data_IF_266409604717
#
_entry.id   IF_266409604717
#
_cell.length_a   1.000
_cell.length_b   1.000
_cell.length_c   1.000
_cell.angle_alpha   90.00
_cell.angle_beta   90.00
_cell.angle_gamma   90.00
#
_symmetry.space_group_name_H-M   'P 1'
#
loop_
_entity.id
_entity.type
_entity.pdbx_description
1 polymer ?
#
# COMPACT_ATOMS: atom_id res chain seq x y z
N UNK A 1 7.62 -3.17 -16.94
CA UNK A 1 7.33 -4.48 -15.89
C UNK A 1 6.02 -3.70 -14.58
N UNK A 2 5.18 -4.57 -14.16
CA UNK A 2 4.45 -3.71 -13.10
C UNK A 2 4.51 -4.49 -11.87
N UNK A 3 4.23 -3.50 -10.59
CA UNK A 3 4.10 -3.10 -9.57
C UNK A 3 2.63 -3.68 -9.11
N UNK A 4 2.89 -4.80 -8.07
CA UNK A 4 2.14 -5.75 -6.64
C UNK A 4 2.25 -5.31 -5.59
N UNK A 5 1.07 -5.40 -5.15
CA UNK A 5 1.09 -5.52 -3.38
C UNK A 5 1.20 -6.92 -3.03
N UNK A 6 2.00 -7.22 -2.13
CA UNK A 6 2.17 -8.84 -1.76
C UNK A 6 2.27 -8.82 -0.12
N UNK A 7 1.10 -9.33 0.50
CA UNK A 7 1.33 -9.29 2.19
C UNK A 7 2.07 -10.45 2.54
N UNK A 8 2.86 -10.54 3.64
CA UNK A 8 3.79 -12.18 3.99
C UNK A 8 2.91 -12.00 5.75
N UNK A 9 2.71 -13.31 5.37
CA UNK A 9 2.07 -13.91 6.79
C UNK A 9 2.83 -14.40 7.50
N UNK A 10 3.65 -14.40 8.67
CA UNK A 10 3.85 -15.62 9.51
C UNK A 10 3.23 -15.63 10.96
N UNK A 11 3.25 -16.68 11.40
CA UNK A 11 2.56 -17.52 12.70
C UNK A 11 3.65 -18.36 12.77
N UNK A 12 4.07 -17.64 14.37
CA UNK A 12 5.23 -18.71 15.06
C UNK A 12 4.54 -18.44 16.93
N UNK A 13 5.37 -19.58 17.43
CA UNK A 13 4.45 -19.92 18.83
C UNK A 13 6.11 -19.26 19.40
N UNK A 14 5.43 -18.80 20.48
CA UNK A 14 6.90 -17.97 21.74
C UNK A 14 6.32 -18.27 22.72
N UNK A 15 7.40 -18.67 23.63
CA UNK A 15 7.12 -18.67 25.32
C UNK A 15 7.75 -17.71 25.78
N UNK A 16 6.52 -17.45 26.66
CA UNK A 16 6.48 -15.95 27.14
C UNK A 16 5.25 -15.92 28.80
N UNK A 17 5.92 -15.04 29.75
CA UNK A 17 4.90 -15.11 30.29
C UNK A 17 3.39 -14.60 31.13
N UNK A 18 3.42 -13.16 29.66
CA UNK A 18 2.24 -13.20 29.20
C UNK A 18 2.00 -12.69 28.09
N UNK A 19 1.12 -11.87 27.48
CA UNK A 19 0.73 -11.10 26.24
C UNK A 19 1.72 -10.26 25.97
N UNK A 20 1.98 -9.08 26.82
CA UNK A 20 3.15 -8.29 26.57
C UNK A 20 3.98 -8.68 26.39
N UNK A 21 5.00 -9.58 27.25
CA UNK A 21 6.29 -10.66 27.35
C UNK A 21 6.30 -11.06 25.76
N UNK A 22 5.70 -11.77 25.35
CA UNK A 22 5.36 -12.17 24.10
C UNK A 22 5.41 -11.51 23.23
N UNK A 23 4.34 -10.19 22.43
CA UNK A 23 5.10 -9.35 21.81
C UNK A 23 6.33 -9.05 21.53
N UNK A 24 7.18 -8.65 22.77
CA UNK A 24 8.39 -8.27 23.22
C UNK A 24 9.42 -9.56 22.36
N UNK A 25 9.06 -10.89 22.96
CA UNK A 25 9.67 -11.78 22.27
C UNK A 25 9.83 -12.18 21.08
N UNK A 26 8.36 -11.99 19.81
CA UNK A 26 7.95 -11.66 19.27
C UNK A 26 8.98 -10.89 18.36
N UNK A 27 9.01 -9.84 18.99
CA UNK A 27 9.61 -8.63 17.88
C UNK A 27 11.40 -9.10 18.35
N UNK A 28 11.92 -9.44 19.19
CA UNK A 28 13.44 -9.77 19.22
C UNK A 28 13.94 -10.74 18.79
N UNK A 29 12.88 -11.81 18.42
CA UNK A 29 13.15 -12.81 17.19
C UNK A 29 12.56 -13.10 15.75
N UNK A 30 11.90 -11.23 15.32
CA UNK A 30 10.94 -11.49 13.99
C UNK A 30 11.94 -11.89 12.98
N UNK A 31 13.48 -12.14 13.02
CA UNK A 31 14.33 -12.74 11.89
C UNK A 31 14.23 -14.17 11.76
N UNK A 32 14.76 -14.43 13.10
CA UNK A 32 14.81 -16.02 13.25
C UNK A 32 13.03 -16.63 13.30
N UNK A 33 12.48 -16.07 13.43
CA UNK A 33 10.91 -16.36 13.17
C UNK A 33 10.39 -16.57 11.78
N UNK A 34 10.70 -15.15 11.29
CA UNK A 34 10.52 -15.00 9.48
C UNK A 34 11.34 -16.41 8.33
N UNK A 35 12.94 -16.66 8.85
CA UNK A 35 14.01 -17.55 8.39
C UNK A 35 13.45 -18.93 8.42
N UNK A 36 12.00 -19.41 9.65
CA UNK A 36 12.59 -20.39 10.35
C UNK A 36 11.09 -21.08 9.60
N UNK A 37 10.21 -19.64 9.25
CA UNK A 37 8.68 -20.04 9.20
C UNK A 37 8.28 -20.82 7.62
N UNK A 38 7.53 -20.96 7.46
CA UNK A 38 6.97 -21.48 6.00
C UNK A 38 6.04 -20.29 6.26
N UNK A 39 6.57 -18.81 5.42
CA UNK A 39 5.88 -17.81 4.68
C UNK A 39 4.71 -17.83 3.50
N UNK A 40 3.32 -17.64 3.97
CA UNK A 40 2.41 -17.51 3.08
C UNK A 40 2.39 -15.91 2.52
N UNK A 41 2.46 -16.15 1.36
CA UNK A 41 2.67 -14.97 0.55
C UNK A 41 1.25 -15.06 -0.23
N UNK A 42 0.93 -13.98 0.14
CA UNK A 42 -0.86 -13.30 -0.58
C UNK A 42 -0.41 -11.85 -1.58
N UNK A 43 -0.73 -12.42 -2.89
CA UNK A 43 -0.46 -11.52 -3.94
C UNK A 43 -1.96 -10.44 -3.72
N UNK A 44 -1.95 -9.61 -3.38
CA UNK A 44 -3.00 -8.73 -3.07
C UNK A 44 -3.15 -8.18 -4.27
N UNK A 45 -2.80 -7.61 -5.58
CA UNK A 45 -3.20 -7.39 -6.49
C UNK A 45 -1.67 -6.45 -7.23
N UNK A 46 -2.58 -5.70 -8.57
CA UNK A 46 -1.55 -4.89 -9.52
C UNK A 46 -1.57 -3.67 -8.92
N UNK A 47 -0.41 -2.74 -8.08
CA UNK A 47 -0.83 -1.75 -8.19
C UNK A 47 -0.45 -0.45 -8.98
N UNK A 48 -1.69 -0.45 -9.29
CA UNK A 48 -1.95 1.27 -10.77
C UNK A 48 -1.92 2.46 -9.63
N UNK A 49 -1.86 3.04 -8.68
CA UNK A 49 -1.44 4.08 -8.25
C UNK A 49 -1.55 4.71 -6.61
N UNK A 50 -0.75 5.79 -6.34
CA UNK A 50 0.05 6.07 -5.30
C UNK A 50 -0.73 6.09 -3.96
N UNK A 51 -1.98 6.48 -4.44
CA UNK A 51 -3.43 6.69 -3.41
C UNK A 51 -3.51 5.28 -2.88
N UNK A 52 -2.65 3.72 -3.20
CA UNK A 52 -3.31 2.81 -2.86
C UNK A 52 -2.27 2.35 -2.29
N UNK A 53 -1.29 3.09 -1.69
CA UNK A 53 -0.26 2.01 -1.12
C UNK A 53 0.00 1.79 0.11
N UNK A 54 0.06 0.44 0.31
CA UNK A 54 -0.07 -0.13 1.96
C UNK A 54 0.49 0.55 2.35
N UNK A 55 0.31 0.49 4.02
CA UNK A 55 0.96 1.20 5.01
C UNK A 55 2.31 0.99 5.59
N UNK A 56 3.05 2.41 6.07
CA UNK A 56 4.17 2.29 5.87
C UNK A 56 5.22 2.39 4.66
N UNK A 57 4.04 2.40 3.45
CA UNK A 57 4.97 2.58 2.10
C UNK A 57 4.71 4.09 1.81
N UNK A 58 5.64 4.49 1.10
CA UNK A 58 5.22 6.13 -0.02
C UNK A 58 5.64 6.52 -1.05
N UNK A 59 5.43 7.39 -1.94
CA UNK A 59 6.20 7.54 -2.94
C UNK A 59 7.33 7.84 -3.74
N UNK A 60 8.29 8.02 -1.94
CA UNK A 60 9.69 7.62 -2.32
C UNK A 60 10.46 6.17 -2.18
N UNK A 61 9.43 5.41 -1.44
CA UNK A 61 10.06 4.07 -1.67
C UNK A 61 10.67 3.57 -3.05
N UNK A 62 11.48 2.43 -2.70
CA UNK A 62 11.74 1.51 -3.79
C UNK A 62 11.42 0.43 -3.68
N UNK A 63 10.32 -0.21 -5.21
CA UNK A 63 9.99 -1.55 -5.17
C UNK A 63 11.02 -2.63 -4.76
N UNK A 64 10.70 -3.89 -4.30
CA UNK A 64 11.73 -4.80 -4.02
C UNK A 64 12.07 -5.53 -5.06
N UNK A 65 12.84 -6.03 -5.80
CA UNK A 65 13.20 -6.95 -7.43
C UNK A 65 13.04 -5.53 -8.53
N UNK A 66 13.50 -4.47 -7.94
CA UNK A 66 13.68 -3.27 -9.06
C UNK A 66 15.10 -3.05 -9.43
N UNK A 67 15.28 -2.21 -10.04
CA UNK A 67 16.78 -1.58 -9.83
C UNK A 67 17.29 -1.35 -8.88
N UNK A 68 16.96 -1.38 -7.74
CA UNK A 68 17.78 -0.68 -6.60
C UNK A 68 17.54 0.94 -6.61
N UNK A 69 16.75 1.66 -7.67
CA UNK A 69 17.34 3.55 -7.59
C UNK A 69 15.94 3.85 -8.08
N UNK A 70 15.06 3.18 -8.54
CA UNK A 70 14.11 3.95 -9.00
C UNK A 70 12.88 3.62 -8.06
N UNK A 71 12.22 4.97 -7.74
CA UNK A 71 11.31 5.56 -6.67
C UNK A 71 9.76 5.00 -7.40
N UNK A 72 8.60 4.41 -6.59
CA UNK A 72 7.20 4.76 -6.58
C UNK A 72 6.69 5.33 -7.97
N UNK A 73 7.15 7.26 -7.14
CA UNK A 73 6.17 7.93 -7.95
C UNK A 73 7.11 8.19 -9.35
N UNK A 74 8.28 7.67 -9.66
CA UNK A 74 8.78 7.54 -10.82
C UNK A 74 7.79 6.42 -11.78
N UNK A 75 7.10 5.54 -11.46
CA UNK A 75 6.89 4.57 -11.91
C UNK A 75 5.34 4.79 -11.84
N UNK A 76 4.87 5.42 -11.23
CA UNK A 76 3.47 5.73 -11.06
C UNK A 76 2.95 6.52 -11.93
N UNK A 77 1.83 6.75 -12.41
CA UNK A 77 1.05 7.94 -12.45
C UNK A 77 0.34 9.10 -10.90
N UNK A 78 0.76 10.01 -10.97
CA UNK A 78 0.19 11.19 -10.06
C UNK A 78 -1.42 10.81 -10.34
N UNK A 79 -2.23 10.88 -9.56
CA UNK A 79 -3.81 10.74 -10.02
C UNK A 79 -4.34 12.10 -10.55
N UNK A 80 -4.74 12.00 -11.42
CA UNK A 80 -5.41 13.21 -11.80
C UNK A 80 -6.24 13.70 -11.01
N UNK A 81 -7.01 14.84 -10.98
CA UNK A 81 -8.30 14.95 -9.53
C UNK A 81 -9.43 14.51 -10.50
N UNK A 82 -10.22 14.12 -9.64
CA UNK A 82 -11.28 13.75 -10.04
C UNK A 82 -11.84 15.32 -10.15
N UNK A 83 -12.36 15.51 -11.64
CA UNK A 83 -13.00 16.85 -11.98
C UNK A 83 -14.44 16.15 -11.26
N UNK A 84 -14.96 17.37 -10.55
CA UNK A 84 -16.62 16.65 -10.48
C UNK A 84 -17.74 17.71 -11.67
N UNK A 85 -17.74 16.63 -12.28
CA UNK A 85 -18.56 17.36 -13.62
C UNK A 85 -20.06 18.41 -13.24
N UNK A 86 -20.48 18.00 -11.73
CA UNK A 86 -21.82 18.52 -11.57
C UNK A 86 -22.66 19.82 -11.80
N UNK A 87 -21.09 20.82 -11.93
CA UNK A 87 -21.56 22.12 -11.23
C UNK A 87 -22.41 22.71 -12.51
N UNK A 88 -22.23 21.84 -13.74
CA UNK A 88 -22.54 22.49 -15.23
C UNK A 88 -24.13 22.92 -15.29
N UNK A 89 -25.01 22.32 -14.80
CA UNK A 89 -26.25 22.50 -15.22
C UNK A 89 -27.11 23.47 -14.08
N UNK A 90 -26.24 24.67 -13.93
CA UNK A 90 -27.20 25.69 -12.91
C UNK A 90 -27.14 26.84 -13.76
N UNK A 91 -26.55 27.12 -14.50
CA UNK A 91 -26.44 29.05 -15.27
C UNK A 91 -27.56 28.94 -16.43
N UNK A 92 -27.91 28.16 -17.26
CA UNK A 92 -28.42 28.02 -18.27
C UNK A 92 -30.41 28.75 -18.00
N UNK A 93 -30.84 28.97 -17.55
CA UNK A 93 -32.15 29.61 -17.58
C UNK A 93 -32.60 30.60 -17.02
N UNK A 94 -32.28 31.92 -17.97
CA UNK A 94 -32.51 33.63 -17.39
C UNK A 94 -33.09 33.91 -18.87
N UNK A 95 -33.45 33.26 -20.06
CA UNK A 95 -34.00 33.97 -21.31
C UNK A 95 -33.85 35.48 -21.27
N UNK A 96 -33.75 35.95 -22.22
CA UNK A 96 -34.75 36.86 -22.99
C UNK A 96 -35.32 35.99 -24.27
N UNK A 97 -36.71 36.55 -24.38
CA UNK A 97 -36.75 38.17 -25.20
C UNK A 97 -37.54 38.62 -25.14
N UNK A 98 -38.64 40.21 -25.71
CA UNK A 98 -38.36 40.76 -26.90
C UNK A 98 -38.22 41.91 -26.46
#
# INVERSE_FOLDING_TARGET
MKLFTVELTVTAVVMADDERHARIVADARKYDIQSDSLDDFDVIGELKSLDRLPEGWDADCIPYGGDGETRLKDLLPETEPVRDTRTIDMFEEAGSPA
#
